data_IF_131882907227
#
_entry.id   IF_131882907227
#
_cell.length_a   1.000
_cell.length_b   1.000
_cell.length_c   1.000
_cell.angle_alpha   90.00
_cell.angle_beta   90.00
_cell.angle_gamma   90.00
#
_symmetry.space_group_name_H-M   'P 1'
#
loop_
_entity.id
_entity.type
_entity.pdbx_description
1 polymer ?
#
# COMPACT_ATOMS: atom_id res chain seq x y z
N UNK A 1 4.94 -12.97 4.09
CA UNK A 1 6.16 -12.08 5.05
C UNK A 1 7.36 -12.99 6.08
N UNK A 2 7.16 -14.40 6.43
CA UNK A 2 8.34 -14.83 6.75
C UNK A 2 9.84 -15.09 6.08
N UNK A 3 9.74 -15.02 4.69
CA UNK A 3 10.58 -14.96 3.87
C UNK A 3 11.24 -13.53 3.90
N UNK A 4 10.38 -12.12 3.31
CA UNK A 4 11.07 -11.10 3.56
C UNK A 4 11.94 -10.47 5.09
N UNK A 5 11.16 -10.98 6.20
CA UNK A 5 11.55 -10.71 7.86
C UNK A 5 13.27 -11.87 7.26
N UNK A 6 13.53 -12.85 6.93
CA UNK A 6 14.46 -13.85 7.50
C UNK A 6 15.46 -13.37 5.59
N UNK A 7 15.44 -13.04 5.19
CA UNK A 7 16.32 -12.49 3.92
C UNK A 7 16.96 -11.30 4.09
N UNK A 8 15.94 -10.22 4.71
CA UNK A 8 16.57 -8.43 4.68
C UNK A 8 16.77 -8.62 6.27
N UNK A 9 16.58 -9.06 7.18
CA UNK A 9 16.31 -9.27 8.73
C UNK A 9 15.74 -7.68 8.98
N UNK A 10 14.71 -7.48 8.06
CA UNK A 10 14.21 -6.05 8.45
C UNK A 10 13.02 -6.31 9.37
N UNK A 11 12.01 -5.43 10.08
CA UNK A 11 11.00 -5.73 11.29
C UNK A 11 10.18 -5.38 9.65
N UNK A 12 9.11 -6.58 9.89
CA UNK A 12 7.67 -5.85 9.12
C UNK A 12 6.63 -5.61 9.58
N UNK A 13 5.91 -4.13 9.26
CA UNK A 13 4.73 -3.69 10.22
C UNK A 13 3.96 -3.63 10.24
N UNK A 14 3.09 -4.49 8.36
CA UNK A 14 2.38 -5.43 8.43
C UNK A 14 2.38 -6.74 9.12
N UNK A 15 1.25 -6.98 10.17
CA UNK A 15 1.15 -8.18 10.60
C UNK A 15 -0.40 -8.41 10.92
N UNK A 16 -1.06 -8.77 9.85
CA UNK A 16 -2.65 -8.70 9.76
C UNK A 16 -2.81 -10.43 11.01
N UNK A 17 -2.99 -9.36 12.26
CA UNK A 17 -3.95 -10.53 12.91
C UNK A 17 -5.28 -9.56 13.28
N UNK A 18 -6.72 -10.33 13.08
CA UNK A 18 -8.16 -9.69 13.05
C UNK A 18 -8.19 -9.50 14.40
N UNK A 19 -7.69 -10.53 15.44
CA UNK A 19 -8.28 -10.46 16.95
C UNK A 19 -7.49 -9.08 17.60
N UNK A 20 -6.44 -8.97 16.77
CA UNK A 20 -5.84 -7.12 17.83
C UNK A 20 -6.34 -6.17 17.36
N UNK A 21 -6.98 -5.12 18.04
CA UNK A 21 -7.57 -3.89 17.71
C UNK A 21 -6.33 -3.20 16.58
N UNK A 22 -5.45 -3.02 17.33
CA UNK A 22 -4.09 -2.10 17.40
C UNK A 22 -3.54 -2.66 16.07
N UNK A 23 -3.41 -3.85 15.39
CA UNK A 23 -3.02 -4.78 14.36
C UNK A 23 -4.00 -4.38 13.37
N UNK A 24 -5.25 -4.31 13.35
CA UNK A 24 -6.20 -3.94 12.33
C UNK A 24 -6.28 -2.67 11.74
N UNK A 25 -5.58 -1.45 13.19
CA UNK A 25 -5.54 -0.29 12.45
C UNK A 25 -4.39 0.00 12.04
N UNK A 26 -3.13 -0.25 12.33
CA UNK A 26 -1.84 -0.20 11.69
C UNK A 26 -1.69 -0.71 10.25
N UNK A 27 -2.79 -2.23 10.01
CA UNK A 27 -3.08 -2.46 9.25
C UNK A 27 -3.50 -1.76 7.77
N UNK A 28 -4.67 -1.11 8.40
CA UNK A 28 -4.90 0.07 7.52
C UNK A 28 -4.88 0.40 6.93
N UNK A 29 -3.76 1.42 7.74
CA UNK A 29 -2.60 2.76 7.26
C UNK A 29 -1.98 2.00 6.57
N UNK A 30 -1.28 0.65 6.88
CA UNK A 30 -0.54 0.26 5.34
C UNK A 30 -1.22 0.07 4.10
N UNK A 31 -2.89 -0.33 4.07
CA UNK A 31 -3.35 -1.02 3.26
C UNK A 31 -3.45 0.91 2.67
N UNK A 32 -3.20 1.58 2.92
CA UNK A 32 -4.15 3.10 2.01
C UNK A 32 -3.17 2.94 0.95
N UNK A 33 -2.03 2.39 0.52
CA UNK A 33 -1.29 2.09 -0.50
C UNK A 33 -2.36 1.18 -1.56
N UNK A 34 -3.51 1.14 -0.90
CA UNK A 34 -4.34 0.66 -2.19
C UNK A 34 -5.62 1.08 -2.69
N UNK A 35 -5.85 2.59 -1.51
CA UNK A 35 -7.10 3.53 -1.56
C UNK A 35 -6.52 4.54 -2.29
N UNK A 36 -7.49 5.52 -2.89
CA UNK A 36 -7.31 6.76 -3.80
C UNK A 36 -7.17 7.75 -2.93
N UNK A 37 -6.31 7.82 -1.82
CA UNK A 37 -5.72 8.70 -0.92
C UNK A 37 -4.67 9.87 -1.66
N UNK A 38 -4.48 10.86 -1.68
CA UNK A 38 -2.92 11.53 -2.50
C UNK A 38 -1.71 10.95 -1.85
N UNK A 39 -1.07 10.81 -2.73
CA UNK A 39 0.41 10.05 -2.24
C UNK A 39 1.18 10.52 -1.01
N UNK A 40 1.17 11.80 -0.84
CA UNK A 40 1.65 12.51 0.28
C UNK A 40 1.07 12.13 1.86
N UNK A 41 -0.65 12.00 1.68
CA UNK A 41 -1.17 11.20 2.77
C UNK A 41 -0.27 9.60 3.11
N UNK A 42 -0.72 9.47 2.29
CA UNK A 42 -0.15 7.81 2.03
C UNK A 42 1.34 7.79 2.44
N UNK A 43 1.78 8.38 2.13
CA UNK A 43 3.60 8.57 2.38
C UNK A 43 3.90 9.25 4.21
N UNK A 44 2.87 9.58 4.49
CA UNK A 44 2.75 10.31 5.94
C UNK A 44 2.53 9.03 6.96
N UNK A 45 1.36 8.01 6.41
CA UNK A 45 0.77 7.28 6.77
C UNK A 45 1.78 6.49 7.55
N UNK A 46 2.61 5.96 5.98
CA UNK A 46 3.82 4.75 6.74
C UNK A 46 5.25 5.24 7.34
N UNK A 47 5.39 6.52 7.04
CA UNK A 47 6.26 7.01 7.81
C UNK A 47 5.96 6.95 9.23
N UNK A 48 4.98 7.97 9.78
CA UNK A 48 4.31 7.84 11.19
C UNK A 48 4.31 6.07 11.62
N UNK A 49 4.38 5.30 10.99
CA UNK A 49 4.83 4.04 11.21
C UNK A 49 6.02 3.28 11.39
N UNK A 50 6.95 4.46 10.36
CA UNK A 50 8.48 3.89 10.37
C UNK A 50 9.12 3.25 9.33
N UNK A 51 8.12 2.76 7.96
CA UNK A 51 8.39 2.12 7.31
C UNK A 51 9.18 3.39 6.18
N UNK A 52 10.29 2.02 5.36
CA UNK A 52 11.44 2.84 4.90
C UNK A 52 11.32 2.54 3.41
N UNK A 53 10.20 0.92 2.88
CA UNK A 53 10.19 0.34 2.06
C UNK A 53 8.56 -0.22 1.75
N UNK A 54 7.74 0.20 1.01
CA UNK A 54 6.21 -0.55 0.75
C UNK A 54 7.01 -1.38 -0.32
N UNK A 55 6.42 -2.92 -0.17
CA UNK A 55 6.37 -3.58 -1.36
C UNK A 55 4.73 -4.01 -1.58
N UNK A 56 4.49 -3.50 -3.17
CA UNK A 56 3.24 -3.56 -3.74
C UNK A 56 3.39 -4.71 -4.59
N UNK A 57 1.73 -5.24 -4.37
CA UNK A 57 1.65 -6.43 -5.52
C UNK A 57 0.42 -5.55 -6.39
N UNK A 58 1.04 -6.15 -7.60
CA UNK A 58 0.47 -5.43 -8.65
C UNK A 58 -1.02 -5.80 -8.81
N UNK A 59 -1.24 -6.85 -8.83
CA UNK A 59 -2.79 -7.80 -8.54
C UNK A 59 -3.99 -7.21 -7.88
N UNK A 60 -3.62 -6.60 -6.44
CA UNK A 60 -4.21 -6.49 -5.93
C UNK A 60 -4.82 -4.81 -6.04
N UNK A 61 -4.40 -4.10 -6.71
CA UNK A 61 -4.59 -2.71 -7.92
C UNK A 61 -5.47 -3.14 -8.96
N UNK A 62 -5.58 -3.75 -9.85
CA UNK A 62 -5.67 -3.52 -10.72
C UNK A 62 -7.05 -5.14 -11.03
N UNK A 63 -6.46 -6.00 -10.45
CA UNK A 63 -7.18 -7.39 -11.11
C UNK A 63 -8.73 -7.25 -10.76
N UNK A 64 -9.52 -7.61 -11.20
CA UNK A 64 -10.66 -7.08 -11.04
C UNK A 64 -11.85 -8.74 -11.53
N UNK A 65 -12.54 -9.18 -10.55
CA UNK A 65 -12.94 -10.50 -10.55
C UNK A 65 -14.35 -10.27 -11.44
N UNK A 66 -15.04 -9.16 -10.85
CA UNK A 66 -16.05 -8.54 -11.49
C UNK A 66 -16.31 -6.70 -10.98
N UNK A 67 -16.93 -6.06 -11.72
CA UNK A 67 -16.92 -4.94 -11.87
C UNK A 67 -17.22 -4.43 -10.16
N UNK A 68 -16.47 -3.47 -9.43
CA UNK A 68 -16.65 -2.96 -7.93
C UNK A 68 -16.03 -4.17 -7.43
N UNK A 69 -15.01 -5.18 -7.57
CA UNK A 69 -14.87 -6.26 -6.57
C UNK A 69 -12.94 -6.03 -6.62
N UNK A 70 -12.33 -4.98 -6.58
CA UNK A 70 -11.11 -4.59 -6.43
C UNK A 70 -10.90 -3.60 -4.94
N UNK A 71 -9.58 -4.08 -4.59
CA UNK A 71 -9.02 -3.19 -3.59
C UNK A 71 -9.32 -2.15 -3.08
N UNK A 72 -9.04 -0.64 -4.15
CA UNK A 72 -9.92 0.36 -4.49
C UNK A 72 -11.08 0.45 -4.06
N UNK A 73 -12.08 -0.30 -4.68
CA UNK A 73 -13.48 0.01 -4.56
C UNK A 73 -14.22 -0.36 -2.94
N UNK A 74 -13.37 -1.36 -2.13
CA UNK A 74 -13.42 -0.79 -0.92
C UNK A 74 -13.26 0.18 -0.27
N UNK A 75 -12.02 0.61 -0.84
CA UNK A 75 -11.61 2.06 -0.09
C UNK A 75 -13.11 3.28 -0.47
N UNK A 76 -13.87 2.71 -1.30
CA UNK A 76 -14.56 4.02 -1.74
C UNK A 76 -15.61 3.57 -0.15
N UNK A 77 -15.87 2.63 -0.05
CA UNK A 77 -16.97 2.65 1.03
C UNK A 77 -15.94 3.06 2.02
N UNK A 78 -15.06 3.24 2.30
CA UNK A 78 -14.15 3.54 3.67
C UNK A 78 -13.92 5.05 3.73
N UNK A 79 -13.19 6.01 2.43
CA UNK A 79 -13.05 7.23 2.55
C UNK A 79 -13.70 7.63 1.12
N UNK A 80 -14.41 8.05 1.99
CA UNK A 80 -15.65 8.55 0.61
C UNK A 80 -15.30 9.89 0.20
N UNK A 81 -14.51 10.53 0.53
CA UNK A 81 -13.71 12.00 0.21
C UNK A 81 -12.68 11.99 -0.92
N UNK A 82 -12.28 10.43 -0.97
CA UNK A 82 -11.60 10.09 -2.09
C UNK A 82 -12.23 9.15 -3.06
N UNK A 83 -13.46 9.19 -3.25
CA UNK A 83 -14.17 8.08 -3.72
C UNK A 83 -14.18 8.38 -5.50
N UNK A 84 -13.78 7.20 -6.30
CA UNK A 84 -13.69 7.69 -7.92
C UNK A 84 -12.62 8.26 -8.30
N UNK A 85 -11.35 8.94 -7.44
CA UNK A 85 -9.94 9.31 -7.94
C UNK A 85 -9.32 8.20 -8.86
N UNK A 86 -8.12 8.29 -9.14
CA UNK A 86 -7.06 7.43 -9.32
C UNK A 86 -6.60 6.34 -8.13
N UNK A 87 -6.63 5.52 -8.21
CA UNK A 87 -6.07 4.76 -6.77
C UNK A 87 -4.36 5.41 -7.17
N UNK A 88 -4.02 5.22 -5.83
CA UNK A 88 -2.26 5.55 -5.56
C UNK A 88 -1.32 4.86 -5.97
N UNK A 89 -2.37 3.17 -6.08
CA UNK A 89 -1.10 2.23 -6.30
C UNK A 89 -1.01 2.06 -7.90
N UNK A 90 -2.17 2.43 -8.88
CA UNK A 90 -2.01 2.46 -10.25
C UNK A 90 -0.74 3.98 -10.86
N UNK A 91 -0.73 4.95 -9.71
CA UNK A 91 -0.09 6.39 -10.03
C UNK A 91 1.23 5.57 -9.45
N UNK A 92 1.13 5.21 -8.39
CA UNK A 92 2.69 4.69 -8.34
C UNK A 92 3.68 3.44 -9.22
N UNK A 93 2.36 2.81 -9.62
CA UNK A 93 2.95 2.12 -10.86
C UNK A 93 3.52 2.56 -11.87
N UNK A 94 2.64 3.80 -12.35
CA UNK A 94 3.46 4.50 -13.71
C UNK A 94 4.46 5.78 -13.26
N UNK A 95 4.12 6.25 -12.01
CA UNK A 95 5.06 7.10 -11.69
C UNK A 95 4.71 7.52 -10.20
N UNK A 96 6.05 6.77 -9.13
CA UNK A 96 6.03 6.95 -8.40
C UNK A 96 6.33 8.39 -7.41
N UNK A 97 7.37 8.79 -8.22
CA UNK A 97 7.97 10.33 -7.46
C UNK A 97 6.65 11.30 -7.42
N UNK A 98 6.85 12.78 -6.63
CA UNK A 98 8.11 12.47 -6.23
C UNK A 98 8.26 12.16 -4.09
N UNK A 99 7.10 11.54 -3.84
CA UNK A 99 7.11 10.89 -2.82
C UNK A 99 7.23 9.26 -2.35
N UNK A 100 7.82 8.64 -3.59
CA UNK A 100 8.47 7.37 -3.62
C UNK A 100 9.13 7.12 -4.49
N UNK A 101 10.40 6.50 -4.47
CA UNK A 101 11.05 6.03 -5.52
C UNK A 101 11.65 4.46 -5.73
N UNK A 102 11.09 4.28 -6.96
CA UNK A 102 10.86 2.27 -7.19
C UNK A 102 12.78 2.14 -7.00
N UNK A 103 12.69 0.99 -6.67
CA UNK A 103 13.85 0.79 -5.97
C UNK A 103 14.44 -0.97 -6.77
N UNK A 104 12.64 -1.88 -7.25
CA UNK A 104 12.91 -3.05 -7.77
C UNK A 104 11.60 -2.81 -8.24
N UNK A 105 11.37 -3.48 -9.50
CA UNK A 105 9.99 -4.01 -10.32
C UNK A 105 10.15 -5.29 -11.02
N UNK A 106 9.12 -6.16 -11.09
CA UNK A 106 8.70 -7.86 -11.85
C UNK A 106 7.27 -7.51 -11.98
N UNK A 107 7.27 -8.53 -12.83
CA UNK A 107 5.73 -8.78 -13.59
C UNK A 107 4.62 -8.53 -12.05
N UNK A 108 5.25 -8.92 -11.07
CA UNK A 108 4.47 -9.21 -9.64
C UNK A 108 3.97 -8.13 -8.62
N UNK A 109 6.02 -7.72 -8.67
CA UNK A 109 5.67 -7.01 -7.50
C UNK A 109 6.52 -5.29 -7.59
N UNK A 110 6.18 -4.38 -7.02
CA UNK A 110 7.12 -3.31 -7.15
C UNK A 110 7.51 -2.56 -5.92
N UNK A 111 9.00 -2.67 -5.13
CA UNK A 111 9.45 -2.46 -4.11
C UNK A 111 9.74 -0.30 -4.39
N UNK A 112 9.27 0.15 -3.41
CA UNK A 112 9.45 1.50 -3.47
C UNK A 112 9.92 1.71 -2.17
N UNK A 113 10.59 2.82 -2.01
CA UNK A 113 11.65 3.57 -1.28
C UNK A 113 10.88 4.90 -1.04
N UNK A 114 10.68 4.99 0.68
CA UNK A 114 9.98 6.32 0.78
C UNK A 114 10.86 7.57 1.13
N UNK A 115 10.65 7.92 0.10
CA UNK A 115 11.22 9.70 -0.01
C UNK A 115 11.38 10.25 1.31
N UNK A 116 12.39 10.83 2.28
CA UNK A 116 12.40 11.47 3.68
C UNK A 116 12.27 13.01 3.22
#
# INVERSE_FOLDING_TARGET
MATVKLCTERPIVNHPHYEDAGLRERTKKVYTMYSRKPASEVKRNLQDLGVQYAILENSWCVRQSKPGCTMPDIWDLEDKGNRGKKPICVTLQEKPGPHFTRVFHNSVYDVLKINT
#
